data_IF_256238267488
#
_entry.id   IF_256238267488
#
_cell.length_a   1.000
_cell.length_b   1.000
_cell.length_c   1.000
_cell.angle_alpha   90.00
_cell.angle_beta   90.00
_cell.angle_gamma   90.00
#
_symmetry.space_group_name_H-M   'P 1'
#
loop_
_entity.id
_entity.type
_entity.pdbx_description
1 polymer ?
#
# COMPACT_ATOMS: atom_id res chain seq x y z
N UNK A 1 11.44 4.00 95.67
CA UNK A 1 12.39 4.72 94.27
C UNK A 1 12.01 3.87 93.52
N UNK A 2 10.93 4.49 92.69
CA UNK A 2 10.27 3.75 91.38
C UNK A 2 10.94 4.61 90.42
N UNK A 3 11.81 3.21 89.34
CA UNK A 3 12.21 3.65 88.38
C UNK A 3 11.62 4.03 87.04
N UNK A 4 11.16 4.71 86.69
CA UNK A 4 10.30 5.00 85.68
C UNK A 4 11.03 4.68 84.66
N UNK A 5 11.13 3.14 83.38
CA UNK A 5 11.65 3.38 82.35
C UNK A 5 11.71 3.98 81.14
N UNK A 6 12.87 4.85 80.46
CA UNK A 6 12.08 5.47 79.09
C UNK A 6 11.48 4.78 78.40
N UNK A 7 10.47 5.72 77.55
CA UNK A 7 10.02 4.22 76.27
C UNK A 7 10.64 4.32 75.25
N UNK A 8 11.19 3.01 74.76
CA UNK A 8 11.46 2.91 73.92
C UNK A 8 10.58 3.24 72.24
N UNK A 9 11.80 4.14 71.49
CA UNK A 9 11.06 4.44 69.96
C UNK A 9 10.81 3.37 69.34
N UNK A 10 9.56 3.08 69.00
CA UNK A 10 8.57 2.21 68.28
C UNK A 10 9.15 2.32 66.72
N UNK A 11 10.34 2.10 65.97
CA UNK A 11 11.06 2.15 64.45
C UNK A 11 9.91 2.33 63.60
N UNK A 12 9.80 3.04 62.83
CA UNK A 12 8.80 3.55 61.65
C UNK A 12 9.12 2.52 60.93
N UNK A 13 8.87 1.31 60.89
CA UNK A 13 8.90 0.08 60.07
C UNK A 13 7.95 1.03 58.54
N UNK A 14 8.33 0.42 57.16
CA UNK A 14 7.95 0.65 56.39
C UNK A 14 6.24 0.71 55.97
N UNK A 15 5.48 0.43 56.89
CA UNK A 15 3.97 0.39 57.25
C UNK A 15 3.25 1.38 57.60
N UNK A 16 4.15 2.40 57.94
CA UNK A 16 3.60 3.73 58.56
C UNK A 16 2.07 4.20 57.80
N UNK A 17 1.64 4.31 58.68
CA UNK A 17 0.22 4.64 58.36
C UNK A 17 -0.89 3.87 57.17
N UNK A 18 -0.98 2.84 57.29
CA UNK A 18 -2.16 2.29 56.67
C UNK A 18 -2.77 1.92 57.98
N UNK A 19 -4.32 2.16 57.42
CA UNK A 19 -5.58 1.68 57.97
C UNK A 19 -5.46 -0.04 57.73
N UNK A 20 -4.58 -1.23 58.65
CA UNK A 20 -4.72 -1.91 58.02
C UNK A 20 -3.46 -3.03 59.13
N UNK A 21 -4.32 -4.07 59.58
CA UNK A 21 -3.70 -5.60 60.28
C UNK A 21 -2.46 -5.55 60.05
N UNK A 22 -1.35 -5.72 60.90
CA UNK A 22 -0.06 -5.44 60.57
C UNK A 22 0.53 -6.91 59.52
N UNK A 23 -0.81 -8.17 59.74
CA UNK A 23 0.23 -9.28 58.58
C UNK A 23 -0.19 -8.94 57.47
N UNK A 24 -1.19 -7.58 56.87
CA UNK A 24 -1.33 -7.69 55.47
C UNK A 24 -0.13 -6.51 54.87
N UNK A 25 0.29 -6.94 53.83
CA UNK A 25 1.37 -6.54 52.58
C UNK A 25 0.61 -5.44 52.16
N UNK A 26 0.99 -4.02 52.14
CA UNK A 26 0.79 -3.18 51.20
C UNK A 26 0.42 -3.57 49.50
N UNK A 27 -0.56 -3.60 49.13
CA UNK A 27 -1.13 -3.72 47.78
C UNK A 27 0.24 -3.07 47.00
N UNK A 28 0.98 -3.00 45.93
CA UNK A 28 1.25 -2.66 44.57
C UNK A 28 0.72 -3.17 43.46
N UNK A 29 1.27 -2.14 42.62
CA UNK A 29 0.54 -2.95 41.17
C UNK A 29 1.62 -4.02 41.02
N UNK A 30 1.24 -4.53 40.11
CA UNK A 30 1.81 -6.17 39.84
C UNK A 30 2.69 -5.26 38.41
N UNK A 31 3.79 -5.48 38.86
CA UNK A 31 4.49 -5.18 36.99
C UNK A 31 4.29 -6.38 36.39
N UNK A 32 4.47 -6.11 35.25
CA UNK A 32 4.05 -8.15 33.86
C UNK A 32 5.37 -7.48 33.32
N UNK A 33 6.46 -8.62 33.29
CA UNK A 33 7.75 -8.59 32.45
C UNK A 33 6.78 -8.74 30.58
N UNK A 34 5.94 -9.53 30.91
CA UNK A 34 5.49 -9.85 29.71
C UNK A 34 4.59 -9.24 28.80
N UNK A 35 4.17 -7.85 29.14
CA UNK A 35 3.19 -7.15 28.38
C UNK A 35 3.93 -7.12 27.14
N UNK A 36 2.82 -6.57 26.16
CA UNK A 36 3.01 -6.11 24.95
C UNK A 36 3.75 -4.85 25.02
N UNK A 37 4.48 -4.92 23.73
CA UNK A 37 5.35 -3.42 23.03
C UNK A 37 4.12 -2.15 22.90
N UNK A 38 3.14 -2.46 22.77
CA UNK A 38 1.92 -1.81 22.59
C UNK A 38 1.58 -1.06 23.49
N UNK A 39 1.31 -2.56 24.90
CA UNK A 39 0.97 -1.62 26.57
C UNK A 39 1.89 -1.14 27.01
N UNK A 40 3.10 -1.37 26.87
CA UNK A 40 4.48 -0.64 27.50
C UNK A 40 4.65 0.89 27.04
N UNK A 41 4.01 0.64 26.19
CA UNK A 41 4.45 2.87 25.66
C UNK A 41 3.22 3.09 27.50
N UNK A 42 4.23 4.13 27.64
CA UNK A 42 3.90 4.88 28.95
C UNK A 42 3.10 6.10 28.89
N UNK A 43 3.40 6.73 27.59
CA UNK A 43 2.58 8.41 27.38
C UNK A 43 1.92 8.06 26.19
N UNK A 44 1.17 8.75 25.99
CA UNK A 44 -0.28 9.20 25.06
C UNK A 44 0.84 9.80 23.93
N UNK A 45 1.64 10.60 23.83
CA UNK A 45 2.26 11.57 23.04
C UNK A 45 3.35 10.07 22.16
N UNK A 46 4.21 9.47 22.86
CA UNK A 46 4.75 8.49 21.76
C UNK A 46 4.28 8.00 20.74
N UNK A 47 2.99 7.36 21.55
CA UNK A 47 1.83 6.60 20.61
C UNK A 47 1.40 7.65 19.44
N UNK A 48 1.00 9.03 19.89
CA UNK A 48 0.66 9.84 18.80
C UNK A 48 1.92 9.53 17.60
N UNK A 49 3.56 10.00 18.23
CA UNK A 49 4.38 9.97 17.10
C UNK A 49 4.77 8.75 16.54
N UNK A 50 4.01 7.61 16.85
CA UNK A 50 4.68 6.09 16.28
C UNK A 50 3.55 6.39 15.23
N UNK A 51 2.39 6.74 15.64
CA UNK A 51 1.21 6.26 14.59
C UNK A 51 1.51 7.59 13.45
N UNK A 52 2.10 8.80 14.06
CA UNK A 52 2.12 9.95 12.35
C UNK A 52 3.79 9.65 11.35
N UNK A 53 4.36 8.71 12.60
CA UNK A 53 5.42 8.37 11.27
C UNK A 53 4.71 7.44 10.82
N UNK A 54 4.24 6.05 11.29
CA UNK A 54 3.69 5.18 10.35
C UNK A 54 2.62 5.78 9.17
N UNK A 55 1.77 6.98 9.51
CA UNK A 55 0.93 7.08 8.53
C UNK A 55 1.80 8.04 7.70
N UNK A 56 3.23 8.86 7.90
CA UNK A 56 4.04 9.51 6.68
C UNK A 56 4.49 8.13 5.98
N UNK A 57 5.14 7.22 6.58
CA UNK A 57 5.75 5.76 5.46
C UNK A 57 4.54 5.36 5.23
N UNK A 58 3.29 5.51 5.54
CA UNK A 58 2.25 4.57 4.15
C UNK A 58 2.16 5.83 3.30
N UNK A 59 1.94 6.96 3.57
CA UNK A 59 1.81 7.80 2.62
C UNK A 59 2.99 8.22 1.02
N UNK A 60 4.07 7.59 1.45
CA UNK A 60 5.26 7.36 1.25
C UNK A 60 5.01 6.36 0.45
N UNK A 61 4.67 5.30 1.04
CA UNK A 61 4.90 4.03 -0.10
C UNK A 61 3.68 4.27 -1.33
N UNK A 62 2.48 5.11 -0.84
CA UNK A 62 1.41 4.86 -1.49
C UNK A 62 1.79 5.91 -3.49
N UNK A 63 2.68 6.88 -2.54
CA UNK A 63 2.97 8.03 -3.47
C UNK A 63 4.09 7.11 -4.78
N UNK A 64 4.43 6.48 -4.31
CA UNK A 64 5.91 5.66 -4.83
C UNK A 64 5.24 4.50 -5.57
N UNK A 65 4.42 3.89 -5.13
CA UNK A 65 3.68 3.16 -6.14
C UNK A 65 2.91 3.54 -6.90
N UNK A 66 1.93 4.36 -6.69
CA UNK A 66 1.19 4.97 -7.83
C UNK A 66 2.06 5.80 -9.10
N UNK A 67 3.25 6.69 -8.71
CA UNK A 67 4.28 6.69 -9.51
C UNK A 67 4.94 5.84 -10.80
N UNK A 68 4.95 4.81 -9.96
CA UNK A 68 5.50 3.62 -10.25
C UNK A 68 4.39 2.71 -11.64
N UNK A 69 3.44 3.04 -10.92
CA UNK A 69 2.47 2.54 -11.57
C UNK A 69 1.58 2.79 -12.94
N UNK A 70 1.51 4.57 -12.62
CA UNK A 70 0.94 5.18 -13.68
C UNK A 70 2.08 5.71 -14.98
N UNK A 71 3.87 5.06 -14.62
CA UNK A 71 4.89 5.29 -15.61
C UNK A 71 5.11 3.96 -16.34
N UNK A 72 4.49 2.55 -15.76
CA UNK A 72 4.22 1.26 -16.52
C UNK A 72 2.86 1.37 -17.23
N UNK A 73 1.97 2.17 -16.77
CA UNK A 73 0.59 2.05 -17.87
C UNK A 73 0.86 3.44 -18.16
N UNK A 74 1.47 3.81 -18.72
CA UNK A 74 1.50 5.48 -19.76
C UNK A 74 2.97 4.57 -21.16
N UNK A 75 3.91 3.25 -20.53
CA UNK A 75 4.69 2.43 -21.59
C UNK A 75 3.48 1.97 -22.30
N UNK A 76 2.54 0.95 -21.53
CA UNK A 76 1.87 -0.38 -21.73
C UNK A 76 0.89 0.65 -22.97
N UNK A 77 0.53 2.06 -22.68
CA UNK A 77 -0.81 2.73 -23.62
C UNK A 77 0.36 2.63 -25.11
N UNK A 78 1.36 3.95 -24.75
CA UNK A 78 2.24 4.03 -25.98
C UNK A 78 2.08 2.64 -26.97
N UNK A 79 2.53 1.76 -26.21
CA UNK A 79 2.87 0.25 -26.81
C UNK A 79 1.53 0.13 -27.81
N UNK A 80 0.55 -0.01 -27.48
CA UNK A 80 -0.65 -0.71 -27.48
C UNK A 80 -1.18 0.66 -28.66
N UNK A 81 -0.59 1.96 -28.31
CA UNK A 81 -1.32 2.89 -29.12
C UNK A 81 -0.43 2.27 -30.65
N UNK A 82 0.58 2.45 -30.69
CA UNK A 82 1.46 2.10 -32.01
C UNK A 82 1.40 0.56 -32.19
N UNK A 83 0.68 -0.15 -32.10
CA UNK A 83 -0.11 -1.22 -32.49
C UNK A 83 -1.04 -1.09 -33.34
N UNK A 84 -2.13 -0.49 -32.42
CA UNK A 84 -3.19 -0.26 -33.31
C UNK A 84 -3.06 0.43 -34.51
N UNK A 85 -2.59 1.38 -34.27
CA UNK A 85 -1.89 2.38 -35.62
C UNK A 85 -1.23 1.45 -36.80
N UNK A 86 -0.32 0.33 -36.38
CA UNK A 86 -0.16 -0.17 -37.45
C UNK A 86 -1.08 -0.98 -38.21
N UNK A 87 -1.66 -2.18 -37.28
CA UNK A 87 -2.78 -3.24 -37.52
C UNK A 87 -4.01 -2.28 -37.95
N UNK A 88 -3.82 -0.83 -38.25
CA UNK A 88 -5.32 -0.20 -38.53
C UNK A 88 -4.54 0.10 -40.32
N UNK A 89 -3.67 0.64 -40.13
CA UNK A 89 -2.88 0.38 -41.76
C UNK A 89 -2.87 -0.79 -42.23
N UNK A 90 -2.25 -1.43 -41.75
CA UNK A 90 -2.26 -3.16 -42.30
C UNK A 90 -3.46 -3.10 -42.89
N UNK A 91 -4.77 -3.12 -42.29
CA UNK A 91 -5.90 -3.68 -42.82
C UNK A 91 -6.51 -2.52 -43.77
N UNK A 92 -6.25 -1.35 -43.68
CA UNK A 92 -6.48 -0.24 -44.68
C UNK A 92 -5.95 -0.75 -46.19
N UNK A 93 -4.19 -1.19 -46.12
CA UNK A 93 -3.53 -1.82 -47.05
C UNK A 93 -4.28 -2.91 -47.42
N UNK A 94 -4.24 -3.56 -46.98
CA UNK A 94 -4.91 -4.94 -47.63
C UNK A 94 -6.33 -4.89 -48.51
N UNK A 95 -6.99 -3.68 -47.56
CA UNK A 95 -8.43 -3.47 -48.57
C UNK A 95 -8.13 -2.82 -49.60
N UNK A 96 -7.09 -1.80 -49.64
CA UNK A 96 -6.80 -1.11 -51.08
C UNK A 96 -6.24 -2.65 -52.01
N UNK A 97 -5.58 -2.87 -51.43
CA UNK A 97 -4.90 -4.11 -52.33
C UNK A 97 -5.99 -5.31 -52.74
N UNK A 98 -6.87 -5.56 -52.30
CA UNK A 98 -7.92 -5.96 -52.61
C UNK A 98 -9.15 -5.57 -53.60
N UNK A 99 -9.31 -4.27 -53.28
CA UNK A 99 -10.36 -3.80 -54.30
C UNK A 99 -9.25 -3.23 -55.70
N UNK A 100 -8.20 -2.62 -55.35
CA UNK A 100 -7.02 -2.96 -56.62
C UNK A 100 -7.46 -4.09 -57.66
N UNK A 101 -7.24 -5.27 -56.83
CA UNK A 101 -7.26 -6.29 -57.46
C UNK A 101 -8.64 -6.73 -58.02
N UNK A 102 -9.45 -6.35 -57.79
CA UNK A 102 -10.73 -6.98 -58.44
C UNK A 102 -11.26 -5.94 -59.06
N UNK A 103 -10.50 -4.79 -59.28
CA UNK A 103 -10.12 -3.66 -60.29
C UNK A 103 -9.75 -4.22 -61.20
N UNK A 104 -8.85 -4.44 -61.36
CA UNK A 104 -7.95 -4.73 -62.31
C UNK A 104 -8.44 -6.29 -63.16
N UNK A 105 -9.09 -7.35 -62.62
CA UNK A 105 -9.81 -8.19 -62.68
C UNK A 105 -10.99 -7.92 -63.50
N UNK A 106 -11.77 -7.04 -62.97
CA UNK A 106 -12.75 -6.61 -63.61
C UNK A 106 -12.18 -5.57 -65.43
N UNK A 107 -11.15 -5.07 -64.83
CA UNK A 107 -10.59 -4.64 -66.62
C UNK A 107 -10.06 -5.52 -67.46
N UNK A 108 -9.64 -6.82 -67.09
CA UNK A 108 -8.53 -7.70 -67.44
C UNK A 108 -10.41 -8.89 -68.57
N UNK A 109 -11.57 -8.33 -67.56
CA UNK A 109 -12.44 -9.75 -68.27
C UNK A 109 -13.30 -8.55 -69.07
N UNK A 110 -13.15 -7.50 -69.67
CA UNK A 110 -13.89 -6.07 -69.93
C UNK A 110 -12.95 -6.24 -71.57
N UNK A 111 -11.56 -6.23 -71.34
CA UNK A 111 -10.62 -6.27 -72.29
C UNK A 111 -10.80 -7.22 -73.35
N UNK A 112 -11.11 -8.69 -72.64
CA UNK A 112 -11.70 -9.82 -73.36
C UNK A 112 -12.74 -10.02 -73.92
N UNK A 113 -13.82 -9.01 -73.69
CA UNK A 113 -15.48 -9.01 -74.02
C UNK A 113 -15.61 -8.33 -75.07
N UNK A 114 -14.36 -7.56 -76.05
CA UNK A 114 -14.35 -7.15 -77.32
C UNK A 114 -14.50 -8.39 -78.11
N UNK A 115 -15.92 -9.18 -79.32
CA UNK A 115 -15.54 -10.09 -80.13
C UNK A 115 -14.94 -9.79 -80.98
N UNK A 116 -14.14 -10.39 -81.34
CA UNK A 116 -13.51 -11.05 -82.46
C UNK A 116 -13.38 -9.58 -83.67
N UNK A 117 -13.01 -9.41 -83.28
CA UNK A 117 -12.19 -8.39 -84.99
C UNK A 117 -10.98 -7.85 -84.84
N UNK A 118 -10.42 -9.04 -84.91
CA UNK A 118 -9.09 -9.04 -85.47
C UNK A 118 -9.37 -8.96 -87.45
N UNK A 119 -9.11 -8.22 -87.89
CA UNK A 119 -9.07 -8.36 -89.31
C UNK A 119 -7.35 -8.69 -89.65
#
# INVERSE_FOLDING_TARGET
MDQQGSPIPIASSSNGRISGKPWKHSKSPTVRSHLQPAVKSRCFHDRMEKASKAQAIKKLQTELKEEKQAEMQRRREVTLERRKAAEERKRAEELKAQLGAKKAARLRRKAGRSKKVAH
#
